data_IF_456300075085
#
_entry.id   IF_456300075085
#
_cell.length_a   1.000
_cell.length_b   1.000
_cell.length_c   1.000
_cell.angle_alpha   90.00
_cell.angle_beta   90.00
_cell.angle_gamma   90.00
#
_symmetry.space_group_name_H-M   'P 1'
#
loop_
_entity.id
_entity.type
_entity.pdbx_description
1 polymer ?
#
# COMPACT_ATOMS: atom_id res chain seq x y z
N UNK A 1 -11.28 -14.28 12.15
CA UNK A 1 -10.36 -13.10 12.06
C UNK A 1 -9.81 -12.73 13.29
N UNK A 2 -8.57 -12.72 13.44
CA UNK A 2 -7.51 -12.48 13.91
C UNK A 2 -7.70 -10.77 14.87
N UNK A 3 -8.54 -10.91 16.09
CA UNK A 3 -9.45 -9.88 16.51
C UNK A 3 -7.97 -8.96 16.81
N UNK A 4 -6.65 -9.44 17.18
CA UNK A 4 -5.61 -8.65 17.16
C UNK A 4 -4.84 -7.73 16.01
N UNK A 5 -5.29 -8.11 15.26
CA UNK A 5 -5.31 -7.13 13.64
C UNK A 5 -6.22 -6.00 13.33
N UNK A 6 -7.44 -6.07 14.06
CA UNK A 6 -8.54 -5.23 13.44
C UNK A 6 -8.70 -4.07 14.89
N UNK A 7 -7.84 -4.75 16.45
CA UNK A 7 -7.53 -3.79 17.42
C UNK A 7 -6.00 -3.07 17.17
N UNK A 8 -5.10 -3.50 16.11
CA UNK A 8 -3.74 -2.67 15.57
C UNK A 8 -4.45 -1.24 14.83
N UNK A 9 -5.28 -1.67 13.78
CA UNK A 9 -6.06 -0.85 13.02
C UNK A 9 -6.68 0.11 13.67
N UNK A 10 -7.52 -0.21 14.55
CA UNK A 10 -7.92 0.58 15.49
C UNK A 10 -7.34 1.47 16.09
N UNK A 11 -6.09 1.05 16.67
CA UNK A 11 -4.82 2.05 17.43
C UNK A 11 -4.54 3.09 16.40
N UNK A 12 -3.91 2.17 15.16
CA UNK A 12 -3.62 3.76 14.13
C UNK A 12 -4.80 4.90 14.53
N UNK A 13 -5.86 4.21 13.78
CA UNK A 13 -7.36 5.22 14.60
C UNK A 13 -7.32 6.44 15.58
N UNK A 14 -6.77 5.71 16.44
CA UNK A 14 -6.48 6.28 18.12
C UNK A 14 -5.65 7.72 17.85
N UNK A 15 -4.56 7.34 17.34
CA UNK A 15 -3.50 8.05 17.51
C UNK A 15 -4.28 9.08 16.16
N UNK A 16 -4.65 9.41 15.67
CA UNK A 16 -5.15 9.83 14.39
C UNK A 16 -6.20 11.06 15.17
N UNK A 17 -7.01 10.39 16.26
CA UNK A 17 -7.68 11.28 17.01
C UNK A 17 -8.15 12.16 17.33
N UNK A 18 -6.91 12.90 17.96
CA UNK A 18 -6.44 14.00 18.36
C UNK A 18 -6.18 15.46 16.71
N UNK A 19 -5.83 14.80 15.81
CA UNK A 19 -5.65 15.64 14.28
C UNK A 19 -7.26 15.81 13.98
N UNK A 20 -8.06 15.07 14.25
CA UNK A 20 -9.50 15.07 14.05
C UNK A 20 -10.58 16.08 14.77
N UNK A 21 -10.11 16.06 15.86
CA UNK A 21 -10.92 17.62 16.85
C UNK A 21 -10.89 18.80 16.44
N UNK A 22 -11.71 19.77 16.57
CA UNK A 22 -11.72 20.91 15.99
C UNK A 22 -10.91 21.73 17.31
N UNK A 23 -9.62 21.50 17.43
CA UNK A 23 -8.14 21.81 18.56
C UNK A 23 -8.06 23.30 17.54
N UNK A 24 -7.62 24.03 18.25
CA UNK A 24 -6.82 25.28 17.57
C UNK A 24 -5.55 25.14 16.97
N UNK A 25 -5.48 25.39 15.72
CA UNK A 25 -4.57 25.25 14.93
C UNK A 25 -2.90 25.21 15.90
N UNK A 26 -3.29 26.32 16.68
CA UNK A 26 -2.19 26.87 17.22
C UNK A 26 -1.42 25.83 18.28
N UNK A 27 -1.64 24.58 19.04
CA UNK A 27 -1.16 24.06 19.14
C UNK A 27 -0.20 23.09 19.37
N UNK A 28 -0.52 22.73 17.90
CA UNK A 28 0.84 21.65 17.39
C UNK A 28 2.11 22.18 17.08
N UNK A 29 3.13 21.60 17.52
CA UNK A 29 4.15 21.59 17.76
C UNK A 29 4.93 20.23 16.67
N UNK A 30 6.56 21.18 16.04
CA UNK A 30 7.31 20.41 15.66
C UNK A 30 7.64 19.07 16.22
N UNK A 31 7.59 19.16 17.34
CA UNK A 31 7.73 18.24 18.71
C UNK A 31 6.72 17.17 17.98
N UNK A 32 5.62 17.52 18.43
CA UNK A 32 4.28 17.05 18.53
C UNK A 32 4.25 15.59 17.02
N UNK A 33 4.91 16.61 15.93
CA UNK A 33 4.67 15.79 14.74
C UNK A 33 5.52 14.78 14.37
N UNK A 34 6.96 15.22 14.88
CA UNK A 34 8.13 14.06 15.30
C UNK A 34 7.66 12.92 15.99
N UNK A 35 7.06 12.98 17.41
CA UNK A 35 6.43 12.08 17.54
C UNK A 35 5.45 11.33 17.17
N UNK A 36 4.16 11.96 17.02
CA UNK A 36 3.45 11.04 15.41
C UNK A 36 4.02 10.80 15.21
N UNK A 37 5.01 10.91 14.05
CA UNK A 37 5.71 10.17 13.29
C UNK A 37 6.21 8.86 13.59
N UNK A 38 6.71 9.15 14.23
CA UNK A 38 7.36 8.05 15.16
C UNK A 38 6.82 6.74 15.83
N UNK A 39 5.56 7.37 16.10
CA UNK A 39 4.39 6.33 16.44
C UNK A 39 3.73 5.65 15.01
N UNK A 40 3.32 6.06 14.37
CA UNK A 40 2.38 5.97 13.42
C UNK A 40 3.55 4.80 12.60
N UNK A 41 4.92 5.68 12.23
CA UNK A 41 5.98 4.23 11.53
C UNK A 41 5.75 3.08 12.47
N UNK A 42 5.97 2.51 13.96
CA UNK A 42 6.41 2.30 14.84
C UNK A 42 4.97 1.41 14.36
N UNK A 43 3.90 1.52 14.46
CA UNK A 43 2.37 0.64 14.48
C UNK A 43 2.43 0.39 13.14
N UNK A 44 2.80 1.13 11.98
CA UNK A 44 2.67 0.28 10.50
C UNK A 44 3.65 -1.15 10.04
N UNK A 45 5.11 -0.63 10.81
CA UNK A 45 5.88 -2.00 10.99
C UNK A 45 5.55 -2.84 12.01
N UNK A 46 4.95 -2.71 13.02
CA UNK A 46 4.00 -3.90 13.72
C UNK A 46 2.95 -4.65 13.21
N UNK A 47 2.32 -3.53 12.34
CA UNK A 47 1.26 -4.57 11.71
C UNK A 47 1.92 -5.52 10.79
N UNK A 48 3.20 -4.83 9.99
CA UNK A 48 3.51 -5.81 8.61
C UNK A 48 4.02 -6.97 9.44
N UNK A 49 4.92 -7.21 10.53
CA UNK A 49 5.09 -7.94 11.02
C UNK A 49 4.15 -8.70 11.18
N UNK A 50 2.91 -8.66 12.11
CA UNK A 50 1.45 -9.43 12.01
C UNK A 50 1.57 -10.04 10.60
N UNK A 51 0.95 -9.38 9.78
CA UNK A 51 0.48 -9.97 8.56
C UNK A 51 1.29 -10.70 7.98
N UNK A 52 2.30 -10.69 8.20
CA UNK A 52 3.73 -11.41 7.14
C UNK A 52 3.90 -12.59 7.59
N UNK A 53 3.19 -12.84 8.96
CA UNK A 53 3.56 -14.28 9.75
C UNK A 53 2.38 -15.18 9.43
N UNK A 54 0.93 -14.67 8.52
CA UNK A 54 0.10 -14.98 8.15
C UNK A 54 -0.20 -14.87 6.51
N UNK A 55 0.42 -14.24 5.84
CA UNK A 55 0.26 -13.93 4.72
C UNK A 55 1.39 -13.28 3.71
N UNK A 56 1.58 -12.81 2.38
CA UNK A 56 2.45 -12.60 1.73
C UNK A 56 3.02 -11.35 1.84
N UNK A 57 3.96 -10.71 1.85
CA UNK A 57 4.43 -9.76 1.76
C UNK A 57 3.65 -8.81 0.66
N UNK A 58 3.50 -9.50 -0.24
CA UNK A 58 2.33 -8.73 -1.43
C UNK A 58 1.03 -8.12 -0.47
N UNK A 59 0.34 -9.27 -0.04
CA UNK A 59 -0.91 -8.95 1.33
C UNK A 59 -0.45 -7.93 2.18
N UNK A 60 0.37 -8.02 2.50
CA UNK A 60 0.83 -7.04 3.95
C UNK A 60 1.15 -5.23 2.94
N UNK A 61 1.78 -5.30 1.37
CA UNK A 61 1.28 -4.34 1.25
C UNK A 61 0.16 -3.54 0.47
N UNK A 62 -0.62 -4.30 0.44
CA UNK A 62 -1.85 -4.04 -0.27
C UNK A 62 -2.72 -3.81 0.89
N UNK A 63 -2.39 -3.97 2.56
CA UNK A 63 -2.81 -3.52 3.62
C UNK A 63 -2.58 -2.06 3.99
N UNK A 64 -1.05 -2.33 3.99
CA UNK A 64 -0.52 -1.18 4.97
C UNK A 64 -0.29 0.09 3.59
N UNK A 65 -0.33 -0.11 2.33
CA UNK A 65 -0.08 1.13 1.40
C UNK A 65 -1.04 1.99 1.48
N UNK A 66 -2.80 1.34 1.55
CA UNK A 66 -3.62 2.40 1.77
C UNK A 66 -3.63 3.31 3.41
N UNK A 67 -3.33 2.51 4.62
CA UNK A 67 -3.27 2.80 5.56
C UNK A 67 -2.40 3.89 5.59
N UNK A 68 -1.02 3.90 5.30
CA UNK A 68 -0.32 4.85 5.23
C UNK A 68 -0.51 5.70 4.64
N UNK A 69 -1.15 5.90 3.34
CA UNK A 69 -1.69 6.90 2.17
C UNK A 69 -2.68 7.87 2.93
N UNK A 70 -3.33 6.77 3.84
CA UNK A 70 -4.68 7.46 4.90
C UNK A 70 -4.16 8.57 5.81
N UNK A 71 -3.11 7.91 6.69
CA UNK A 71 -2.21 8.71 7.64
C UNK A 71 -1.73 10.06 7.02
N UNK A 72 -0.95 9.86 5.79
CA UNK A 72 -0.59 11.06 5.41
C UNK A 72 -1.31 12.16 5.04
N UNK A 73 -2.96 11.41 4.66
CA UNK A 73 -3.44 12.56 3.87
C UNK A 73 -4.06 13.37 5.08
N UNK A 74 -4.60 12.52 6.04
CA UNK A 74 -5.11 12.88 7.43
C UNK A 74 -3.94 14.37 8.33
N UNK A 75 -2.85 13.66 7.92
CA UNK A 75 -1.96 14.70 8.65
C UNK A 75 -1.17 16.29 7.78
N UNK A 76 -1.44 15.94 6.41
CA UNK A 76 -1.12 17.00 5.21
C UNK A 76 -2.27 18.10 5.47
N UNK A 77 -3.92 17.14 5.73
CA UNK A 77 -5.13 18.35 5.86
C UNK A 77 -4.60 18.84 6.92
N UNK A 78 -3.80 18.69 8.01
CA UNK A 78 -4.20 19.46 9.34
C UNK A 78 -2.84 20.35 9.47
N UNK A 79 -1.79 19.89 9.17
CA UNK A 79 -0.66 20.94 8.65
C UNK A 79 -0.46 22.00 7.75
N UNK A 80 -1.43 21.78 7.22
CA UNK A 80 -1.64 22.48 5.46
C UNK A 80 -1.25 24.15 5.69
N UNK A 81 -1.90 24.60 6.44
CA UNK A 81 -2.40 25.88 6.88
C UNK A 81 -1.64 26.41 8.17
N UNK A 82 0.03 26.06 8.27
CA UNK A 82 0.87 26.04 9.54
C UNK A 82 1.96 26.06 8.86
N UNK A 83 2.54 27.24 8.53
CA UNK A 83 3.78 27.66 7.51
C UNK A 83 5.03 26.84 7.94
N UNK A 84 5.08 26.94 9.44
CA UNK A 84 6.49 26.19 10.42
C UNK A 84 6.13 24.96 10.46
N UNK A 85 5.33 24.19 10.40
CA UNK A 85 5.19 22.77 10.28
C UNK A 85 4.99 21.89 8.93
N UNK A 86 6.75 21.25 8.61
CA UNK A 86 6.69 20.29 7.59
C UNK A 86 6.65 18.63 8.33
N UNK A 87 5.91 18.01 7.18
CA UNK A 87 5.32 16.62 7.48
C UNK A 87 6.35 16.04 6.01
N UNK A 88 7.37 15.41 6.13
CA UNK A 88 7.86 14.12 5.40
C UNK A 88 7.22 13.27 5.32
N UNK A 89 6.42 12.88 4.34
CA UNK A 89 5.71 12.26 4.22
C UNK A 89 5.92 10.75 4.29
N UNK A 90 5.21 9.81 5.07
CA UNK A 90 5.25 8.11 5.15
C UNK A 90 5.49 7.37 3.80
N UNK A 91 4.68 7.33 3.38
CA UNK A 91 4.56 6.91 1.48
C UNK A 91 5.50 7.31 0.72
N UNK A 92 6.40 8.36 0.94
CA UNK A 92 7.97 8.41 0.10
C UNK A 92 8.91 7.46 0.99
N UNK A 93 9.02 7.63 2.39
CA UNK A 93 9.85 6.84 2.79
C UNK A 93 9.63 5.19 2.70
N UNK A 94 8.24 4.64 2.56
CA UNK A 94 8.33 3.29 2.86
C UNK A 94 8.08 2.35 1.46
N UNK A 95 7.06 3.95 0.67
CA UNK A 95 7.46 3.13 -0.47
C UNK A 95 7.67 4.11 -1.76
N UNK A 96 8.37 5.09 -1.49
CA UNK A 96 9.13 5.67 -2.24
C UNK A 96 7.78 6.01 -3.26
N UNK A 97 6.53 6.31 -3.11
CA UNK A 97 5.70 7.05 -3.46
C UNK A 97 5.30 8.86 -3.14
N UNK A 98 5.13 9.24 -4.61
CA UNK A 98 4.64 10.73 -4.08
C UNK A 98 3.36 11.33 -4.25
N UNK A 99 2.27 10.39 -5.13
CA UNK A 99 1.48 10.50 -5.68
C UNK A 99 0.76 9.27 -4.45
N UNK A 100 0.34 8.62 -3.50
CA UNK A 100 -0.63 7.84 -2.64
C UNK A 100 -1.49 7.87 -3.25
N UNK A 101 -2.20 9.47 -3.52
CA UNK A 101 -3.57 9.49 -3.66
C UNK A 101 -4.04 9.06 -5.32
N UNK A 102 -3.77 9.23 -6.08
CA UNK A 102 -3.84 8.33 -7.36
C UNK A 102 -3.33 6.93 -6.93
N UNK A 103 -2.19 6.38 -6.38
CA UNK A 103 -2.11 4.73 -6.35
C UNK A 103 -3.16 4.08 -5.26
N UNK A 104 -3.66 4.63 -4.66
CA UNK A 104 -5.02 3.74 -4.26
C UNK A 104 -5.84 3.82 -4.83
N UNK A 105 -5.78 4.15 -5.22
CA UNK A 105 -7.47 3.95 -6.04
C UNK A 105 -6.73 2.90 -7.19
N UNK A 106 -5.61 3.01 -7.87
CA UNK A 106 -5.01 2.29 -9.32
C UNK A 106 -4.79 0.80 -8.07
N UNK A 107 -4.53 0.60 -7.06
CA UNK A 107 -4.34 -0.27 -6.21
C UNK A 107 -5.46 -1.38 -6.24
N UNK A 108 -7.04 -0.15 -5.69
CA UNK A 108 -8.25 -0.66 -5.47
C UNK A 108 -8.81 -1.31 -6.76
N UNK A 109 -8.32 -0.85 -7.61
CA UNK A 109 -9.22 -1.09 -9.04
C UNK A 109 -8.74 -2.31 -9.22
N UNK A 110 -7.24 -2.86 -9.25
CA UNK A 110 -6.56 -4.24 -9.19
C UNK A 110 -7.07 -5.08 -8.31
N UNK A 111 -7.20 -4.40 -7.03
CA UNK A 111 -8.02 -5.38 -5.87
C UNK A 111 -8.77 -6.21 -6.28
N UNK A 112 -9.86 -5.28 -6.68
CA UNK A 112 -11.39 -5.58 -7.07
C UNK A 112 -11.82 -6.29 -8.48
N UNK A 113 -10.87 -5.75 -8.95
CA UNK A 113 -10.57 -7.14 -10.76
C UNK A 113 -10.13 -8.58 -10.13
N UNK A 114 -9.90 -8.62 -8.88
CA UNK A 114 -9.26 -10.13 -8.50
C UNK A 114 -10.03 -10.91 -7.72
N UNK A 115 -10.50 -11.99 -8.01
CA UNK A 115 -11.72 -12.89 -7.21
C UNK A 115 -10.75 -13.46 -6.14
N UNK A 116 -8.95 -13.70 -5.81
CA UNK A 116 -8.03 -14.42 -4.85
C UNK A 116 -7.90 -13.39 -3.83
N UNK A 117 -7.80 -12.00 -4.24
CA UNK A 117 -7.58 -10.63 -2.86
C UNK A 117 -8.43 -11.25 -1.67
N UNK A 118 -7.07 -10.72 -0.45
CA UNK A 118 -7.51 -11.55 0.64
C UNK A 118 -8.74 -10.13 1.25
N UNK A 119 -10.00 -10.45 1.98
CA UNK A 119 -10.67 -10.33 2.69
C UNK A 119 -10.25 -8.56 3.33
N UNK A 120 -9.56 -9.41 4.23
CA UNK A 120 -8.96 -8.31 5.06
C UNK A 120 -8.53 -6.31 4.00
N UNK A 121 -8.03 -6.76 3.52
CA UNK A 121 -7.71 -5.97 1.86
C UNK A 121 -8.71 -4.43 1.63
N UNK A 122 -10.11 -5.74 1.51
CA UNK A 122 -11.02 -5.09 1.04
C UNK A 122 -11.49 -4.12 2.38
N UNK A 123 -11.58 -4.85 4.13
CA UNK A 123 -11.64 -3.75 4.77
C UNK A 123 -11.05 -2.93 4.94
N UNK A 124 -10.07 -3.06 4.87
CA UNK A 124 -8.72 -2.00 5.00
C UNK A 124 -9.05 -0.59 4.22
N UNK A 125 -9.26 -0.76 2.62
CA UNK A 125 -9.82 -0.01 1.74
C UNK A 125 -11.17 0.73 2.07
N UNK A 126 -12.31 -0.15 2.52
CA UNK A 126 -13.72 0.55 3.09
C UNK A 126 -13.62 1.50 4.26
N UNK A 127 -12.29 0.98 5.28
CA UNK A 127 -12.00 1.77 6.83
C UNK A 127 -11.98 3.27 6.14
N UNK A 128 -10.70 2.99 4.95
CA UNK A 128 -9.95 4.64 5.20
C UNK A 128 -10.95 5.67 4.31
N UNK A 129 -11.48 4.63 3.08
CA UNK A 129 -12.65 5.65 2.99
C UNK A 129 -14.03 6.04 3.42
N UNK A 130 -14.37 5.17 4.56
CA UNK A 130 -15.45 5.55 5.32
C UNK A 130 -15.00 6.22 6.26
N UNK A 131 -13.61 6.92 6.23
CA UNK A 131 -12.88 7.28 7.40
C UNK A 131 -12.81 8.62 7.11
N UNK A 132 -12.60 9.19 5.63
CA UNK A 132 -12.97 10.18 5.56
C UNK A 132 -11.19 10.51 4.30
N UNK A 133 -10.96 9.21 3.77
CA UNK A 133 -10.00 9.74 2.39
C UNK A 133 -10.58 9.84 1.20
N UNK A 134 -9.93 10.75 0.87
CA UNK A 134 -10.73 11.14 -0.52
C UNK A 134 -9.19 10.94 -1.75
N UNK A 135 -8.23 10.88 -1.57
CA UNK A 135 -6.80 10.78 -2.41
C UNK A 135 -7.32 12.09 -3.68
N UNK A 136 -7.86 11.26 -5.01
CA UNK A 136 -7.40 12.28 -6.38
C UNK A 136 -9.01 12.47 -6.16
N UNK A 137 -10.16 11.83 -5.34
CA UNK A 137 -11.70 12.28 -5.48
C UNK A 137 -11.97 13.21 -4.41
N UNK A 138 -11.35 14.01 -4.05
CA UNK A 138 -11.29 15.38 -3.33
C UNK A 138 -12.28 16.19 -3.76
N UNK A 139 -12.53 16.53 -5.18
CA UNK A 139 -13.52 17.38 -6.07
C UNK A 139 -14.78 16.22 -6.61
N UNK A 140 -14.89 14.95 -6.15
CA UNK A 140 -15.90 13.71 -6.99
C UNK A 140 -16.56 13.04 -5.82
N UNK A 141 -16.62 13.29 -4.64
CA UNK A 141 -17.42 12.65 -3.59
C UNK A 141 -18.69 11.51 -4.18
N UNK A 142 -18.91 11.38 -5.25
CA UNK A 142 -20.06 10.30 -5.74
C UNK A 142 -19.21 9.21 -6.06
N UNK A 143 -17.94 9.74 -7.00
CA UNK A 143 -16.89 8.04 -7.05
C UNK A 143 -16.46 7.73 -6.02
N UNK A 144 -16.65 8.41 -4.77
CA UNK A 144 -15.91 7.51 -3.72
C UNK A 144 -17.31 6.80 -2.75
N UNK A 145 -18.16 6.62 -3.27
CA UNK A 145 -19.80 6.72 -3.09
C UNK A 145 -19.57 5.11 -3.42
N UNK A 146 -19.50 4.99 -4.95
CA UNK A 146 -19.09 4.13 -5.93
C UNK A 146 -17.96 3.38 -5.57
N UNK A 147 -17.10 3.80 -4.81
CA UNK A 147 -16.14 2.86 -4.19
C UNK A 147 -16.41 1.94 -3.09
N UNK A 148 -16.99 2.39 -2.34
CA UNK A 148 -17.54 2.39 -0.82
C UNK A 148 -18.63 1.19 -1.25
N UNK A 149 -19.78 1.39 -2.04
CA UNK A 149 -20.70 0.48 -2.46
C UNK A 149 -19.96 -0.69 -3.37
N UNK A 150 -19.44 -1.10 -4.15
CA UNK A 150 -18.20 -2.21 -4.60
C UNK A 150 -17.71 -2.91 -3.23
N UNK A 151 -16.56 -1.99 -2.47
CA UNK A 151 -16.17 -2.92 -1.53
C UNK A 151 -17.31 -3.56 -0.55
N UNK A 152 -18.22 -3.08 -0.21
CA UNK A 152 -19.80 -3.45 0.63
C UNK A 152 -20.25 -4.91 0.25
N UNK A 153 -20.11 -4.77 -1.09
CA UNK A 153 -20.89 -6.26 -1.91
C UNK A 153 -19.92 -6.88 -1.61
N UNK A 154 -18.28 -6.66 -1.86
CA UNK A 154 -17.56 -7.84 -1.24
C UNK A 154 -17.39 -8.50 -0.04
N UNK A 155 -17.71 -7.43 1.46
CA UNK A 155 -17.87 -7.55 2.09
C UNK A 155 -18.68 -8.49 2.80
N UNK A 156 -20.22 -8.15 2.43
CA UNK A 156 -21.34 -8.92 2.57
C UNK A 156 -21.59 -10.37 1.95
N UNK A 157 -21.27 -10.04 0.91
CA UNK A 157 -20.83 -11.78 0.15
C UNK A 157 -20.85 -13.23 1.26
N UNK A 158 -19.78 -12.65 2.09
CA UNK A 158 -20.01 -14.21 3.35
C UNK A 158 -21.23 -14.29 3.76
N UNK A 159 -22.01 -15.86 3.47
CA UNK A 159 -22.69 -16.57 4.54
C UNK A 159 -21.62 -16.62 5.74
N UNK A 160 -22.60 -16.43 6.35
CA UNK A 160 -22.18 -17.28 7.98
C UNK A 160 -21.62 -18.39 7.79
N UNK A 161 -20.64 -19.04 7.23
CA UNK A 161 -20.66 -20.56 6.92
C UNK A 161 -19.15 -20.81 8.03
N UNK A 162 -19.23 -21.40 8.93
CA UNK A 162 -18.33 -22.54 9.92
C UNK A 162 -16.99 -22.38 9.42
N UNK A 163 -16.19 -21.35 10.33
CA UNK A 163 -14.85 -21.48 10.62
C UNK A 163 -14.79 -22.99 11.41
N UNK A 164 -15.34 -23.93 11.47
CA UNK A 164 -14.72 -24.52 12.08
C UNK A 164 -14.35 -25.75 10.88
N UNK A 165 -13.53 -25.51 10.34
CA UNK A 165 -12.65 -26.82 9.12
C UNK A 165 -11.24 -26.28 9.53
N UNK A 166 -10.62 -27.12 9.97
CA UNK A 166 -8.99 -27.49 10.11
C UNK A 166 -8.17 -26.73 9.29
N UNK A 167 -7.11 -25.87 9.71
CA UNK A 167 -6.05 -24.87 9.63
C UNK A 167 -5.86 -25.67 8.13
N UNK A 168 -6.35 -24.95 7.03
CA UNK A 168 -6.22 -25.01 5.65
C UNK A 168 -4.97 -24.74 5.53
N UNK A 169 -4.34 -25.84 5.21
CA UNK A 169 -2.58 -25.83 4.79
C UNK A 169 -2.52 -24.71 4.06
N UNK A 170 -1.58 -24.11 4.54
CA UNK A 170 -0.99 -22.77 3.72
C UNK A 170 -1.23 -22.64 2.17
N UNK A 171 -1.90 -22.08 1.68
CA UNK A 171 -1.80 -22.10 -0.12
C UNK A 171 0.36 -21.77 -0.07
N UNK A 172 0.93 -22.36 -0.17
CA UNK A 172 2.37 -22.32 -1.05
C UNK A 172 1.77 -21.55 -2.25
N UNK A 173 1.66 -20.25 -2.38
CA UNK A 173 1.46 -19.51 -3.27
C UNK A 173 2.55 -19.40 -4.01
N UNK A 174 3.14 -20.49 -5.49
CA UNK A 174 4.22 -20.30 -6.03
C UNK A 174 4.07 -19.12 -6.38
N UNK A 175 4.94 -18.03 -5.69
CA UNK A 175 5.94 -17.09 -6.31
C UNK A 175 6.73 -17.79 -7.61
N UNK A 176 6.36 -16.98 -8.58
CA UNK A 176 6.91 -16.57 -9.88
C UNK A 176 8.39 -16.01 -9.91
N UNK A 177 9.01 -16.46 -9.05
CA UNK A 177 11.03 -16.33 -8.85
C UNK A 177 11.18 -16.45 -9.90
N UNK A 178 11.69 -15.82 -10.96
CA UNK A 178 12.60 -15.98 -12.38
C UNK A 178 13.76 -16.30 -11.69
N UNK A 179 14.21 -17.71 -12.47
CA UNK A 179 15.23 -17.98 -11.51
C UNK A 179 16.43 -17.27 -11.82
N UNK A 180 17.66 -16.77 -11.48
CA UNK A 180 18.44 -16.64 -11.49
C UNK A 180 19.45 -17.05 -13.15
N UNK A 181 19.34 -18.06 -13.62
CA UNK A 181 19.69 -18.13 -14.86
C UNK A 181 19.30 -17.72 -15.52
N UNK A 182 17.74 -17.65 -15.64
CA UNK A 182 17.48 -16.37 -16.46
C UNK A 182 18.34 -15.10 -16.93
N UNK A 183 18.55 -14.70 -16.19
CA UNK A 183 19.08 -13.13 -16.26
C UNK A 183 20.47 -13.31 -16.43
N UNK A 184 21.28 -14.60 -16.26
CA UNK A 184 22.71 -14.83 -16.80
C UNK A 184 22.62 -15.77 -18.78
N UNK A 185 21.02 -16.57 -19.18
CA UNK A 185 21.25 -16.53 -20.14
C UNK A 185 21.15 -15.34 -20.77
N UNK A 186 20.44 -14.31 -20.19
CA UNK A 186 19.60 -12.89 -21.40
C UNK A 186 20.82 -12.37 -21.39
N UNK A 187 21.64 -12.63 -20.78
CA UNK A 187 22.98 -11.77 -20.72
C UNK A 187 24.19 -12.36 -22.07
N UNK A 188 24.19 -13.52 -22.22
CA UNK A 188 24.55 -13.98 -22.99
C UNK A 188 24.45 -14.18 -23.94
N UNK A 189 23.29 -13.99 -24.03
CA UNK A 189 22.43 -13.93 -25.59
C UNK A 189 22.91 -12.62 -25.99
N UNK A 190 22.69 -10.93 -25.58
CA UNK A 190 22.80 -10.18 -25.61
C UNK A 190 24.75 -9.93 -25.64
N UNK A 191 25.74 -10.75 -24.83
CA UNK A 191 26.43 -10.52 -25.75
C UNK A 191 27.19 -11.11 -27.37
N UNK A 192 26.56 -12.15 -27.06
CA UNK A 192 26.83 -12.67 -28.59
C UNK A 192 26.14 -12.53 -29.42
N UNK A 193 24.80 -11.38 -29.75
CA UNK A 193 24.52 -10.57 -30.43
C UNK A 193 25.38 -9.24 -30.90
N UNK A 194 26.13 -8.69 -29.52
CA UNK A 194 26.57 -7.92 -29.59
C UNK A 194 28.40 -8.17 -30.52
N UNK A 195 28.71 -9.18 -30.47
CA UNK A 195 29.86 -9.90 -30.57
C UNK A 195 29.61 -10.31 -32.15
N UNK A 196 28.48 -10.93 -32.65
CA UNK A 196 28.11 -10.77 -34.22
C UNK A 196 27.67 -10.13 -34.80
N UNK A 197 27.97 -8.52 -34.03
CA UNK A 197 27.30 -7.13 -34.40
C UNK A 197 28.91 -6.39 -35.03
N UNK A 198 29.79 -6.97 -33.84
CA UNK A 198 30.91 -6.22 -34.20
C UNK A 198 31.96 -7.05 -35.34
N UNK A 199 31.64 -8.50 -35.64
CA UNK A 199 32.27 -9.28 -36.86
C UNK A 199 31.51 -8.72 -37.69
N UNK A 200 29.97 -8.53 -37.91
CA UNK A 200 29.87 -7.73 -39.32
C UNK A 200 30.16 -6.49 -39.14
N UNK A 201 30.73 -5.59 -38.68
CA UNK A 201 30.85 -3.99 -38.55
C UNK A 201 32.49 -4.55 -38.87
N UNK A 202 33.25 -5.34 -38.39
CA UNK A 202 34.67 -5.78 -38.81
C UNK A 202 34.74 -6.18 -40.62
N UNK A 203 34.28 -7.20 -40.70
CA UNK A 203 33.73 -7.33 -41.81
C UNK A 203 33.42 -6.67 -43.22
N UNK A 204 32.86 -5.61 -43.02
CA UNK A 204 32.37 -4.28 -43.83
C UNK A 204 33.42 -3.11 -43.56
N UNK A 205 34.31 -3.40 -43.05
CA UNK A 205 35.35 -2.51 -42.90
C UNK A 205 36.49 -2.91 -44.36
N UNK A 206 36.36 -1.61 -45.09
CA UNK A 206 37.06 -1.86 -46.20
C UNK A 206 38.36 -0.60 -45.98
N UNK A 207 39.38 -0.64 -45.79
CA UNK A 207 40.70 0.38 -45.50
C UNK A 207 40.65 1.20 -46.64
N UNK A 208 40.45 2.32 -46.74
CA UNK A 208 40.71 3.36 -47.37
C UNK A 208 41.94 3.72 -47.24
#
# INVERSE_FOLDING_TARGET
MTLGLWEKVVKINTILAPLREPVPKTVLSTADLVTLRSQLRGHLEDLRGIITEQYSERDAYYVLFPLTAHCDEWVRKRVQDIAELDWPPLQQELYQVDDAGDLFFELLDNTLSKPETLYLVYEVYYFCLRDGFCGRYIANPERINDYLDKLAGHIRVQPLADNSAAPSVASRRAFFRIPVYFYYCSAGVLLLLLYVFLLSLASTWHPV
#
